data_IF_809365971825
#
_entry.id   IF_809365971825
#
_cell.length_a   1.000
_cell.length_b   1.000
_cell.length_c   1.000
_cell.angle_alpha   90.00
_cell.angle_beta   90.00
_cell.angle_gamma   90.00
#
_symmetry.space_group_name_H-M   'P 1'
#
loop_
_entity.id
_entity.type
_entity.pdbx_description
1 polymer ?
#
# COMPACT_ATOMS: atom_id res chain seq x y z
N UNK A 1 -23.32 -15.58 -0.51
CA UNK A 1 -22.13 -15.79 0.29
C UNK A 1 -21.48 -15.08 0.65
N UNK A 2 -21.44 -14.54 1.87
CA UNK A 2 -20.63 -13.34 2.83
C UNK A 2 -18.84 -13.43 2.53
N UNK A 3 -18.34 -12.83 1.85
CA UNK A 3 -17.25 -12.66 1.63
C UNK A 3 -16.22 -11.51 2.73
N UNK A 4 -16.14 -11.89 4.11
CA UNK A 4 -15.46 -11.64 4.66
C UNK A 4 -14.26 -11.69 4.48
N UNK A 5 -13.34 -10.67 3.97
CA UNK A 5 -12.09 -10.10 4.01
C UNK A 5 -11.59 -9.85 5.00
N UNK A 6 -10.82 -10.79 5.56
CA UNK A 6 -10.21 -10.67 6.80
C UNK A 6 -10.49 -11.48 8.01
N UNK A 7 -11.01 -12.75 7.60
CA UNK A 7 -11.93 -13.13 8.99
C UNK A 7 -11.36 -14.37 9.54
N UNK A 8 -9.93 -14.46 9.26
CA UNK A 8 -9.11 -15.43 10.39
C UNK A 8 -7.86 -15.00 10.91
N UNK A 9 -7.46 -13.68 10.87
CA UNK A 9 -6.20 -13.31 11.73
C UNK A 9 -6.68 -12.52 12.49
N UNK A 10 -6.23 -12.54 13.81
CA UNK A 10 -5.74 -11.12 14.73
C UNK A 10 -5.21 -9.95 14.39
N UNK A 11 -5.28 -9.32 13.01
CA UNK A 11 -4.54 -8.50 12.14
C UNK A 11 -4.43 -7.17 13.12
N UNK A 12 -3.90 -7.35 14.23
CA UNK A 12 -3.82 -5.67 14.59
C UNK A 12 -2.84 -5.05 13.61
N UNK A 13 -3.69 -4.44 12.74
CA UNK A 13 -3.36 -3.20 11.41
C UNK A 13 -2.96 -2.23 12.45
N UNK A 14 -1.61 -2.04 12.18
CA UNK A 14 -0.94 -0.40 12.86
C UNK A 14 -1.17 0.48 11.36
N UNK A 15 -2.12 1.25 11.55
CA UNK A 15 -2.71 2.21 10.45
C UNK A 15 -1.80 3.49 11.09
N UNK A 16 -0.91 3.87 11.83
CA UNK A 16 -0.19 4.77 11.95
C UNK A 16 1.06 4.77 11.76
N UNK A 17 1.33 5.49 10.66
CA UNK A 17 2.27 5.76 9.69
C UNK A 17 3.29 6.77 10.40
N UNK A 18 4.54 6.73 11.12
CA UNK A 18 5.64 7.77 11.00
C UNK A 18 5.59 9.13 9.49
N UNK A 19 5.94 9.89 9.98
CA UNK A 19 6.51 11.18 8.38
C UNK A 19 7.44 10.39 7.65
N UNK A 20 8.85 9.90 8.61
CA UNK A 20 10.19 9.30 7.76
C UNK A 20 9.01 8.09 6.99
N UNK A 21 8.30 7.20 7.63
CA UNK A 21 7.98 5.92 6.85
C UNK A 21 7.25 6.66 5.40
N UNK A 22 6.32 7.18 5.55
CA UNK A 22 5.70 8.04 4.34
C UNK A 22 6.75 8.86 3.33
N UNK A 23 7.80 9.33 3.80
CA UNK A 23 8.84 9.60 2.81
C UNK A 23 9.20 8.53 2.14
N UNK A 24 9.64 7.85 2.82
CA UNK A 24 10.18 5.97 1.91
C UNK A 24 9.22 5.71 0.99
N UNK A 25 8.10 5.11 1.96
CA UNK A 25 6.45 4.71 1.20
C UNK A 25 6.66 5.69 -0.30
N UNK A 26 6.37 7.10 -0.63
CA UNK A 26 6.93 8.18 -1.45
C UNK A 26 7.97 7.88 -2.19
N UNK A 27 8.82 7.91 -1.82
CA UNK A 27 10.23 7.41 -2.67
C UNK A 27 9.95 6.43 -3.43
N UNK A 28 9.80 4.95 -2.48
CA UNK A 28 9.55 3.98 -3.49
C UNK A 28 8.26 4.02 -4.26
N UNK A 29 7.58 4.74 -4.02
CA UNK A 29 6.11 4.88 -5.18
C UNK A 29 6.29 5.15 -6.37
N UNK A 30 7.68 6.75 -5.97
CA UNK A 30 7.70 7.26 -7.51
C UNK A 30 9.05 6.47 -8.28
N UNK A 31 9.60 5.33 -7.27
CA UNK A 31 10.51 4.18 -8.55
C UNK A 31 9.80 3.29 -8.81
N UNK A 32 8.37 3.40 -8.95
CA UNK A 32 7.73 2.55 -9.12
C UNK A 32 7.51 0.86 -8.66
N UNK A 33 8.12 0.96 -7.50
CA UNK A 33 8.51 -0.31 -6.69
C UNK A 33 7.00 -0.94 -6.45
N UNK A 34 6.81 -2.08 -6.60
CA UNK A 34 5.84 -3.10 -6.33
C UNK A 34 5.59 -2.84 -4.64
N UNK A 35 3.99 -2.66 -4.38
CA UNK A 35 3.17 -2.49 -3.16
C UNK A 35 4.42 -3.64 -1.91
N UNK A 36 4.26 -4.94 -2.34
CA UNK A 36 5.08 -6.26 -1.95
C UNK A 36 6.28 -5.65 -1.32
N UNK A 37 7.52 -5.03 -2.11
CA UNK A 37 8.58 -4.67 -1.90
C UNK A 37 8.70 -3.39 -0.97
N UNK A 38 7.88 -2.77 -1.05
CA UNK A 38 7.65 -1.51 -0.04
C UNK A 38 7.34 -1.76 1.06
N UNK A 39 5.97 -3.03 1.19
CA UNK A 39 5.99 -3.02 2.57
C UNK A 39 7.31 -4.10 3.28
N UNK A 40 7.98 -5.02 2.46
CA UNK A 40 9.24 -5.39 3.14
C UNK A 40 10.38 -4.44 3.75
N UNK A 41 10.35 -3.40 2.54
CA UNK A 41 11.22 -2.52 3.22
C UNK A 41 10.95 -1.94 4.44
N UNK A 42 9.68 -1.45 4.76
CA UNK A 42 8.74 -0.76 5.71
C UNK A 42 8.62 -1.86 6.62
N UNK A 43 9.04 -3.08 6.57
CA UNK A 43 8.61 -4.13 7.42
C UNK A 43 7.63 -4.09 7.89
N UNK A 44 6.42 -4.15 7.31
CA UNK A 44 4.97 -3.70 7.40
C UNK A 44 4.20 -4.83 6.44
N UNK A 45 3.18 -5.21 7.02
CA UNK A 45 1.49 -6.14 6.71
C UNK A 45 2.46 -5.24 5.26
N UNK A 46 1.68 -6.19 4.28
CA UNK A 46 1.44 -5.81 2.58
C UNK A 46 0.06 -5.27 2.74
N UNK A 47 -0.91 -5.51 3.73
CA UNK A 47 -2.11 -4.82 3.47
C UNK A 47 -2.34 -3.73 4.13
N UNK A 48 -1.32 -3.47 5.01
CA UNK A 48 -1.64 -1.88 5.68
C UNK A 48 -0.82 -1.23 4.77
N UNK A 49 0.31 -1.46 3.71
CA UNK A 49 0.86 -0.64 3.06
C UNK A 49 -0.35 -0.68 1.54
N UNK A 50 -0.98 -1.51 1.13
CA UNK A 50 -1.91 -1.48 0.20
C UNK A 50 -2.98 -0.24 0.64
N UNK A 51 -3.40 -0.37 1.95
CA UNK A 51 -4.02 0.28 2.81
C UNK A 51 -4.22 1.88 2.36
N UNK A 52 -2.14 2.24 2.38
CA UNK A 52 -1.49 3.55 2.80
C UNK A 52 -1.80 3.94 1.47
N UNK A 53 -1.99 3.01 0.14
CA UNK A 53 -1.83 3.31 -0.81
C UNK A 53 -3.38 4.27 -1.45
N UNK A 54 -3.88 3.45 -1.04
CA UNK A 54 -5.79 3.10 -1.15
C UNK A 54 -5.84 4.62 -0.53
N UNK A 55 -5.47 5.25 0.61
CA UNK A 55 -5.87 6.58 0.96
C UNK A 55 -4.70 7.25 0.65
N UNK A 56 -3.77 7.74 0.46
CA UNK A 56 -2.68 8.41 -0.70
C UNK A 56 -3.64 8.77 -2.08
N UNK A 57 -4.61 7.98 -2.72
CA UNK A 57 -5.00 7.65 -3.96
C UNK A 57 -6.04 8.34 -3.81
N UNK A 58 -6.85 7.79 -3.24
CA UNK A 58 -7.96 8.59 -2.92
C UNK A 58 -7.82 10.34 -2.25
N UNK A 59 -6.45 10.69 -1.79
CA UNK A 59 -6.79 11.99 -1.12
C UNK A 59 -5.74 12.72 -2.53
N UNK A 60 -5.53 12.07 -3.01
CA UNK A 60 -4.55 12.73 -4.51
C UNK A 60 -3.41 13.08 -4.44
N UNK A 61 -2.39 12.10 -3.46
CA UNK A 61 -0.81 12.56 -2.60
C UNK A 61 -0.34 11.43 -3.81
N UNK A 62 -0.77 10.70 -4.52
CA UNK A 62 0.07 9.70 -5.12
C UNK A 62 -0.51 10.09 -6.54
N UNK A 63 0.08 10.11 -7.58
CA UNK A 63 -0.26 9.63 -9.16
C UNK A 63 -0.72 8.77 -9.26
N UNK A 64 -1.95 8.02 -9.60
CA UNK A 64 -2.50 6.31 -10.07
C UNK A 64 -1.32 6.24 -11.19
N UNK A 65 -0.70 5.52 -10.86
CA UNK A 65 0.49 4.48 -12.22
C UNK A 65 -0.05 4.22 -13.32
N UNK A 66 -0.15 4.73 -13.77
CA UNK A 66 -0.40 3.97 -15.52
C UNK A 66 -0.04 2.68 -15.61
N UNK A 67 -0.21 1.52 -14.68
CA UNK A 67 0.12 0.41 -15.44
C UNK A 67 -0.49 0.57 -16.73
N UNK A 68 0.60 0.61 -17.69
CA UNK A 68 -0.14 -0.08 -18.72
C UNK A 68 -1.00 -1.04 -19.44
N UNK A 69 -2.05 -1.16 -19.46
CA UNK A 69 -2.74 -2.07 -19.28
C UNK A 69 -2.59 -3.54 -20.59
N UNK A 70 -1.53 -3.97 -20.79
CA UNK A 70 -1.32 -4.45 -21.75
C UNK A 70 -2.65 -5.74 -21.86
N UNK A 71 -3.34 -4.59 -23.05
CA UNK A 71 -4.60 -5.41 -23.53
C UNK A 71 -3.84 -6.98 -24.09
N UNK A 72 -4.25 -8.11 -23.78
CA UNK A 72 -4.22 -9.32 -24.39
C UNK A 72 -5.55 -9.68 -24.69
#
# INVERSE_FOLDING_TARGET
MNYFLFEADDHDLDLVFSEEELEVFRDQWKKNVSVTEIAETMKRKISEVALLVFDHAERGLIKKRDKDVHRL
#
